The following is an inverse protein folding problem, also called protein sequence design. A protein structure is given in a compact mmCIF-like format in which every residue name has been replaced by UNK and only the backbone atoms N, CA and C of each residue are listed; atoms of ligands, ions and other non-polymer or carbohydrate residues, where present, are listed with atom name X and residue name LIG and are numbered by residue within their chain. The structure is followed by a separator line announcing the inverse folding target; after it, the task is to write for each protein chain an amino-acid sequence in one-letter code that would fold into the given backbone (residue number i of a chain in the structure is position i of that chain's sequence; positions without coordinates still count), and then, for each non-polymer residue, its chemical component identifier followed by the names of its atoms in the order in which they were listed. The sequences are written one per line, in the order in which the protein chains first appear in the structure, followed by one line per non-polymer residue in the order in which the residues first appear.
data_IF_759913756711
#
_entry.id   IF_759913756711
#
_cell.length_a   1.000
_cell.length_b   1.000
_cell.length_c   1.000
_cell.angle_alpha   90.00
_cell.angle_beta   90.00
_cell.angle_gamma   90.00
#
_symmetry.space_group_name_H-M   'P 1'
#
loop_
_entity.id
_entity.type
_entity.pdbx_description
1 polymer ?
#
# COMPACT_ATOMS: atom_id res chain seq x y z
N UNK A 1 11.09 26.27 -4.75
CA UNK A 1 10.27 25.97 -5.42
C UNK A 1 9.75 24.43 -4.99
N UNK A 2 8.83 24.15 -4.55
CA UNK A 2 8.34 22.98 -4.21
C UNK A 2 7.46 22.17 -5.04
N UNK A 3 7.70 21.21 -5.53
CA UNK A 3 6.91 20.57 -6.61
C UNK A 3 6.09 19.24 -5.88
N UNK A 4 5.27 18.61 -6.38
CA UNK A 4 4.44 17.87 -5.48
C UNK A 4 5.51 16.48 -6.21
N UNK A 5 5.40 15.72 -5.05
CA UNK A 5 6.22 14.22 -5.05
C UNK A 5 5.93 13.23 -6.16
N UNK A 6 6.59 12.35 -6.87
CA UNK A 6 6.59 11.85 -7.26
C UNK A 6 5.38 10.65 -6.68
N UNK A 7 4.96 9.62 -7.73
CA UNK A 7 4.65 8.24 -7.01
C UNK A 7 5.70 7.86 -6.56
N UNK A 8 6.79 7.78 -7.30
CA UNK A 8 8.37 7.03 -7.05
C UNK A 8 8.76 7.35 -5.44
N UNK A 9 8.69 8.89 -5.30
CA UNK A 9 9.23 9.34 -4.02
C UNK A 9 8.10 8.83 -3.16
N UNK A 10 7.00 8.61 -2.98
CA UNK A 10 5.74 8.25 -2.18
C UNK A 10 5.98 7.02 -1.91
N UNK A 11 6.21 6.29 -2.85
CA UNK A 11 6.65 4.68 -2.36
C UNK A 11 7.92 4.74 -1.55
N UNK A 12 8.95 5.56 -2.05
CA UNK A 12 10.26 5.43 -1.65
C UNK A 12 10.16 5.67 0.25
N UNK A 13 9.27 6.54 0.25
CA UNK A 13 8.79 6.94 2.02
C UNK A 13 8.04 6.01 2.52
N UNK A 14 7.41 5.30 1.68
CA UNK A 14 6.58 3.94 2.30
C UNK A 14 7.64 3.00 2.58
N UNK A 15 8.52 2.99 1.54
CA UNK A 15 9.32 1.48 1.87
C UNK A 15 10.27 2.04 3.11
N UNK A 16 10.75 3.28 3.50
CA UNK A 16 11.07 4.31 4.85
C UNK A 16 10.65 3.52 6.28
N UNK A 17 8.87 3.69 5.67
CA UNK A 17 8.50 3.34 7.19
C UNK A 17 8.33 2.05 7.33
N UNK A 18 7.81 1.47 6.19
CA UNK A 18 8.37 -0.29 6.59
C UNK A 18 9.22 -0.68 7.67
N UNK A 19 10.28 -0.04 6.60
CA UNK A 19 11.87 -0.43 7.37
C UNK A 19 12.24 -0.14 9.09
N UNK A 20 11.72 1.15 9.23
CA UNK A 20 11.55 1.46 10.43
C UNK A 20 10.81 0.95 11.02
N UNK A 21 9.89 -0.11 10.43
CA UNK A 21 8.92 -0.69 11.58
C UNK A 21 9.47 -2.22 12.20
N UNK A 22 10.15 -2.43 11.39
CA UNK A 22 10.80 -3.89 11.15
C UNK A 22 10.21 -5.00 10.11
N UNK A 23 9.20 -4.03 9.22
CA UNK A 23 9.02 -4.47 7.65
C UNK A 23 9.28 -4.56 6.70
N UNK A 24 10.74 -5.18 6.47
CA UNK A 24 11.28 -5.33 5.55
C UNK A 24 11.49 -6.57 4.56
N UNK A 25 11.06 -7.01 4.74
CA UNK A 25 10.77 -8.20 4.04
C UNK A 25 10.89 -8.14 2.55
N UNK A 26 11.84 -8.28 1.65
CA UNK A 26 11.89 -8.21 0.62
C UNK A 26 11.10 -8.51 -0.32
N UNK A 27 10.23 -9.93 -0.25
CA UNK A 27 9.25 -10.34 -1.13
C UNK A 27 8.06 -9.55 -0.78
N UNK A 28 7.90 -9.05 0.38
CA UNK A 28 6.60 -8.25 0.59
C UNK A 28 7.39 -7.32 -0.53
N UNK A 29 8.01 -6.39 0.21
CA UNK A 29 8.24 -4.83 -0.79
C UNK A 29 8.20 -5.14 -2.44
N UNK A 30 8.81 -6.23 -3.31
CA UNK A 30 8.77 -6.44 -3.58
C UNK A 30 7.49 -6.45 -4.66
N UNK A 31 6.76 -7.11 -4.30
CA UNK A 31 5.02 -7.43 -4.56
C UNK A 31 4.37 -5.94 -4.42
N UNK A 32 4.77 -5.17 -3.50
CA UNK A 32 4.02 -3.78 -3.84
C UNK A 32 4.57 -2.94 -4.80
N UNK A 33 5.44 -3.46 -5.06
CA UNK A 33 6.05 -2.34 -6.39
C UNK A 33 5.38 -2.59 -7.41
N UNK A 34 5.75 -4.12 -7.64
CA UNK A 34 5.09 -4.53 -8.87
C UNK A 34 3.57 -4.32 -9.01
N UNK A 35 2.79 -4.02 -7.87
CA UNK A 35 1.31 -3.92 -7.49
C UNK A 35 1.24 -2.46 -7.54
N UNK A 36 1.11 -1.68 -8.48
CA UNK A 36 1.04 0.08 -8.38
C UNK A 36 -0.24 0.47 -7.36
N UNK A 37 -0.15 0.77 -6.24
CA UNK A 37 -1.45 1.10 -5.34
C UNK A 37 -2.15 2.24 -5.91
N UNK A 38 -1.34 3.30 -7.03
CA UNK A 38 -2.25 4.23 -7.25
C UNK A 38 -3.35 3.92 -8.79
N UNK A 39 -2.99 2.68 -9.19
CA UNK A 39 -4.29 2.36 -10.02
C UNK A 39 -5.32 1.56 -9.74
N UNK A 40 -5.61 1.65 -8.01
CA UNK A 40 -6.46 1.36 -7.45
C UNK A 40 -7.41 1.42 -6.59
N UNK A 41 -7.10 2.93 -6.86
CA UNK A 41 -7.55 4.44 -6.19
C UNK A 41 -8.18 5.00 -7.07
N UNK A 42 -9.51 6.20 -6.24
CA UNK A 42 -9.75 6.95 -7.35
C UNK A 42 -8.53 7.90 -7.69
N UNK A 43 -9.07 8.48 -9.09
CA UNK A 43 -7.69 9.33 -9.10
C UNK A 43 -7.59 10.92 -8.99
N UNK A 44 -8.86 11.03 -7.99
CA UNK A 44 -8.84 11.90 -6.83
C UNK A 44 -8.16 12.45 -5.97
N UNK A 45 -7.89 10.97 -5.32
CA UNK A 45 -6.98 10.44 -4.11
C UNK A 45 -5.97 9.72 -4.07
N UNK A 46 -5.30 10.05 -5.61
CA UNK A 46 -4.22 9.12 -6.45
C UNK A 46 -2.75 9.82 -5.30
N UNK A 47 -3.00 10.90 -4.93
CA UNK A 47 -1.69 11.31 -4.34
C UNK A 47 -1.74 10.43 -2.93
N UNK A 48 -2.89 10.09 -2.06
CA UNK A 48 -3.06 9.59 -1.25
C UNK A 48 -2.31 7.89 -1.10
N UNK A 49 -2.41 7.25 -2.49
CA UNK A 49 -2.29 6.50 -2.39
C UNK A 49 -1.09 5.50 -1.70
N UNK A 50 0.06 6.43 -1.83
CA UNK A 50 0.99 5.48 -0.64
C UNK A 50 1.44 6.47 0.93
N UNK A 51 0.05 6.95 1.49
CA UNK A 51 -0.05 7.25 2.46
C UNK A 51 -0.35 6.39 3.64
N UNK A 52 -0.45 6.74 4.61
CA UNK A 52 -0.91 5.88 6.04
C UNK A 52 -2.71 6.39 6.37
N UNK A 53 -3.16 6.90 4.92
CA UNK A 53 -4.38 7.52 5.35
C UNK A 53 -5.49 6.65 4.63
N UNK A 54 -6.61 6.52 5.79
CA UNK A 54 -7.71 5.82 4.84
C UNK A 54 -7.88 6.89 3.20
N UNK A 55 -8.63 5.85 2.27
CA UNK A 55 -9.11 6.74 1.11
C UNK A 55 -10.16 6.17 0.67
N UNK A 56 -11.24 7.32 0.16
CA UNK A 56 -12.23 7.05 0.01
C UNK A 56 -12.61 6.01 -1.85
N UNK A 57 -13.35 5.11 -1.64
CA UNK A 57 -13.82 4.79 -3.00
C UNK A 57 -15.14 4.88 -3.27
N UNK A 58 -15.43 3.64 -4.15
CA UNK A 58 -17.19 4.24 -4.68
C UNK A 58 -17.89 3.69 -3.67
N UNK A 59 -19.43 4.04 -3.79
CA UNK A 59 -20.19 3.73 -2.94
C UNK A 59 -20.08 4.30 -1.37
N UNK A 60 -19.59 5.11 -1.35
CA UNK A 60 -19.30 5.33 0.06
C UNK A 60 -18.78 5.00 0.76
N UNK A 61 -17.73 3.79 0.44
CA UNK A 61 -16.90 3.43 1.52
C UNK A 61 -15.36 3.63 1.49
N UNK A 62 -14.57 3.76 2.29
CA UNK A 62 -13.12 3.88 2.40
C UNK A 62 -12.34 2.22 2.50
N UNK A 63 -10.94 2.53 1.77
CA UNK A 63 -10.09 1.47 1.87
C UNK A 63 -8.80 2.21 2.93
N UNK A 64 -8.79 0.90 3.47
CA UNK A 64 -7.36 1.36 5.00
C UNK A 64 -6.20 1.44 4.44
N UNK A 65 -5.16 2.66 5.40
CA UNK A 65 -4.04 3.23 4.61
C UNK A 65 -3.29 2.00 4.36
N UNK A 66 -2.32 2.43 3.28
CA UNK A 66 -1.27 1.10 2.94
C UNK A 66 -0.32 0.53 4.06
N UNK A 67 0.17 1.66 5.01
CA UNK A 67 0.87 0.73 6.15
C UNK A 67 0.21 -0.42 7.04
N UNK A 68 -1.24 -0.32 6.99
CA UNK A 68 -2.34 -1.17 7.75
C UNK A 68 -2.46 -2.04 7.17
N UNK A 69 -2.41 -1.98 5.53
CA UNK A 69 -2.28 -2.95 4.79
C UNK A 69 -1.14 -3.88 4.84
N UNK A 70 -0.69 -3.56 4.47
CA UNK A 70 1.10 -4.09 4.53
C UNK A 70 1.45 -4.18 6.28
N UNK A 71 1.15 -3.91 7.17
CA UNK A 71 1.50 -4.90 8.48
C UNK A 71 0.60 -6.01 8.69
N UNK A 72 -0.85 -6.20 8.03
CA UNK A 72 -1.45 -7.31 7.77
C UNK A 72 -1.00 -8.08 7.02
N UNK A 73 -0.48 -7.75 5.93
CA UNK A 73 0.38 -8.58 4.68
C UNK A 73 1.33 -9.60 5.69
N UNK A 74 2.59 -8.68 6.32
CA UNK A 74 3.41 -8.78 6.91
C UNK A 74 2.86 -10.07 7.92
N UNK A 75 2.41 -9.50 8.54
CA UNK A 75 2.08 -10.67 9.79
C UNK A 75 1.33 -12.42 9.36
N UNK A 76 0.41 -12.16 7.98
CA UNK A 76 0.44 -13.47 7.59
C UNK A 76 1.62 -14.38 6.77
N UNK A 77 2.78 -13.61 7.03
CA UNK A 77 4.16 -14.24 6.30
C UNK A 77 3.92 -14.94 5.38
N UNK A 78 2.75 -14.77 4.25
CA UNK A 78 2.44 -15.32 2.67
C UNK A 78 3.76 -15.38 2.16
N UNK A 79 3.21 -17.07 1.20
CA UNK A 79 4.48 -17.20 0.36
C UNK A 79 3.87 -17.72 -0.66
N UNK A 80 4.70 -17.73 -1.82
CA UNK A 80 4.61 -18.40 -3.31
C UNK A 80 3.44 -19.79 -3.26
N UNK A 81 3.55 -20.52 -2.24
CA UNK A 81 2.96 -22.04 -2.17
C UNK A 81 1.95 -21.74 -1.94
N UNK A 82 1.35 -20.83 -0.81
CA UNK A 82 0.07 -20.46 -0.05
C UNK A 82 -1.21 -20.13 -0.97
N UNK A 83 -1.86 -20.65 -0.53
CA UNK A 83 -3.55 -20.28 -1.30
C UNK A 83 -3.93 -19.05 -0.42
N UNK A 84 -4.44 -18.07 -0.80
CA UNK A 84 -5.08 -16.72 -0.11
C UNK A 84 -6.51 -16.73 -0.50
N UNK A 85 -7.59 -16.61 0.47
CA UNK A 85 -8.58 -16.27 0.41
C UNK A 85 -9.01 -14.77 0.99
N UNK A 86 -9.50 -13.79 -0.10
CA UNK A 86 -9.49 -12.19 0.69
C UNK A 86 -10.85 -12.03 0.73
N UNK A 87 -11.54 -11.60 1.95
CA UNK A 87 -13.42 -11.26 1.50
C UNK A 87 -13.25 -10.01 2.25
N UNK A 88 -14.06 -8.68 1.29
CA UNK A 88 -13.98 -7.74 1.37
C UNK A 88 -13.03 -6.74 0.99
N UNK A 89 -12.47 -6.71 0.19
CA UNK A 89 -11.06 -6.59 -0.77
C UNK A 89 -11.51 -4.89 -0.68
N UNK A 90 -12.95 -4.69 -1.42
CA UNK A 90 -13.38 -3.34 -1.45
C UNK A 90 -13.10 -2.55 -3.22
#
# INVERSE_FOLDING_TARGET
MTGKMTDRERFAAFLMRMRSKGMADANLLDAFEATPRRGFVPAAYAEAAYSDRTVPIDCGEVIEGLDLQATVLHALNIDPAHRVLEVGTG
#
